data_IF_731930318914
#
_entry.id   IF_731930318914
#
_cell.length_a   1.000
_cell.length_b   1.000
_cell.length_c   1.000
_cell.angle_alpha   90.00
_cell.angle_beta   90.00
_cell.angle_gamma   90.00
#
_symmetry.space_group_name_H-M   'P 1'
#
loop_
_entity.id
_entity.type
_entity.pdbx_description
1 polymer ?
#
# COMPACT_ATOMS: atom_id res chain seq x y z
N UNK A 1 18.94 -8.77 -5.23
CA UNK A 1 17.53 -9.17 -4.29
C UNK A 1 17.22 -8.90 -3.52
N UNK A 2 18.05 -9.04 -2.50
CA UNK A 2 18.38 -8.61 -0.88
C UNK A 2 17.51 -7.39 -1.08
N UNK A 3 18.47 -6.62 -1.71
CA UNK A 3 18.08 -5.25 -1.69
C UNK A 3 16.65 -4.48 -2.21
N UNK A 4 16.29 -5.12 -2.85
CA UNK A 4 14.93 -5.13 -3.21
C UNK A 4 13.72 -5.21 -1.65
N UNK A 5 14.11 -5.90 -1.40
CA UNK A 5 13.39 -6.82 0.25
C UNK A 5 13.66 -5.51 1.32
N UNK A 6 14.73 -4.96 1.19
CA UNK A 6 15.65 -3.89 2.16
C UNK A 6 14.60 -2.49 1.69
N UNK A 7 14.60 -2.47 0.24
CA UNK A 7 13.65 -0.92 -0.48
C UNK A 7 12.30 -1.07 0.36
N UNK A 8 11.60 -2.55 -0.03
CA UNK A 8 10.07 -2.21 0.70
C UNK A 8 10.16 -2.63 1.99
N UNK A 9 11.05 -3.00 2.95
CA UNK A 9 11.25 -3.07 4.37
C UNK A 9 10.83 -1.32 4.72
N UNK A 10 11.97 -0.98 4.32
CA UNK A 10 12.25 1.16 4.45
C UNK A 10 11.25 1.72 4.24
N UNK A 11 10.02 1.10 2.66
CA UNK A 11 9.03 1.99 2.59
C UNK A 11 7.87 1.40 3.19
N UNK A 12 7.56 -0.12 3.75
CA UNK A 12 6.76 -0.25 4.75
C UNK A 12 6.82 0.27 6.36
N UNK A 13 8.58 0.77 6.54
CA UNK A 13 8.73 0.95 7.95
C UNK A 13 8.39 2.45 7.79
N UNK A 14 8.78 3.24 6.32
CA UNK A 14 8.08 5.19 6.24
C UNK A 14 6.89 5.00 6.60
N UNK A 15 6.24 4.37 5.70
CA UNK A 15 4.53 4.47 6.24
C UNK A 15 4.07 4.39 7.89
N UNK A 16 4.92 4.18 8.65
CA UNK A 16 4.76 3.62 9.86
C UNK A 16 4.08 2.00 9.99
N UNK A 17 4.21 1.09 8.91
CA UNK A 17 3.62 -0.13 9.05
C UNK A 17 5.24 -0.96 9.57
N UNK A 18 4.29 -2.19 10.92
CA UNK A 18 5.83 -3.44 11.05
C UNK A 18 6.23 -4.06 9.73
N UNK A 19 7.69 -4.35 9.31
CA UNK A 19 8.14 -4.74 8.22
C UNK A 19 8.06 -6.16 8.82
N UNK A 20 7.87 -7.15 7.42
CA UNK A 20 7.36 -8.24 7.67
C UNK A 20 8.56 -8.75 7.89
N UNK A 21 8.32 -9.99 8.42
CA UNK A 21 9.41 -11.30 8.95
C UNK A 21 10.12 -11.52 7.44
N UNK A 22 11.36 -11.82 7.47
CA UNK A 22 11.76 -12.31 6.30
C UNK A 22 12.20 -14.18 5.95
N UNK A 23 10.67 -14.13 5.59
CA UNK A 23 10.44 -15.82 5.23
C UNK A 23 11.19 -16.17 4.12
N UNK A 24 11.60 -17.13 3.75
CA UNK A 24 11.56 -17.93 2.92
C UNK A 24 10.55 -17.88 1.59
N UNK A 25 9.47 -17.57 1.44
CA UNK A 25 8.02 -17.55 0.82
C UNK A 25 8.54 -16.09 0.53
N UNK A 26 8.86 -15.09 1.29
CA UNK A 26 9.19 -13.66 1.20
C UNK A 26 9.91 -13.33 0.02
N UNK A 27 11.61 -14.12 0.51
CA UNK A 27 12.64 -14.33 -0.34
C UNK A 27 12.32 -14.87 -2.16
N UNK A 28 11.46 -16.11 -2.00
CA UNK A 28 10.96 -16.40 -3.42
C UNK A 28 10.21 -15.67 -4.14
N UNK A 29 9.14 -14.96 -3.16
CA UNK A 29 8.43 -14.09 -4.14
C UNK A 29 8.92 -13.24 -4.83
N UNK A 30 10.59 -12.18 -4.54
CA UNK A 30 10.95 -11.78 -5.28
C UNK A 30 11.91 -12.49 -6.36
N UNK A 31 12.56 -13.48 -6.03
CA UNK A 31 12.93 -14.41 -6.89
C UNK A 31 12.04 -14.83 -7.92
N UNK A 32 11.03 -15.04 -7.55
CA UNK A 32 10.06 -15.78 -8.76
C UNK A 32 9.69 -14.16 -9.90
N UNK A 33 9.40 -13.18 -9.41
CA UNK A 33 9.13 -11.86 -10.38
C UNK A 33 9.83 -11.71 -11.39
N UNK A 34 11.08 -12.15 -10.96
CA UNK A 34 12.60 -12.33 -11.84
C UNK A 34 12.42 -13.38 -12.95
N UNK A 35 12.31 -14.15 -12.24
CA UNK A 35 13.02 -15.80 -13.08
C UNK A 35 11.11 -16.31 -13.68
N UNK A 36 10.47 -16.18 -13.43
CA UNK A 36 9.38 -16.92 -13.72
C UNK A 36 8.57 -15.79 -14.44
N UNK A 37 8.09 -14.55 -13.29
CA UNK A 37 7.47 -13.60 -13.90
C UNK A 37 7.70 -12.33 -15.11
N UNK A 38 9.36 -12.51 -15.28
CA UNK A 38 10.07 -11.76 -16.31
C UNK A 38 10.46 -10.55 -15.55
N UNK A 39 10.25 -9.90 -14.74
CA UNK A 39 10.93 -8.34 -14.51
C UNK A 39 11.90 -8.13 -13.95
N UNK A 40 12.65 -6.53 -14.76
CA UNK A 40 13.83 -6.93 -14.31
C UNK A 40 14.02 -6.23 -12.89
N UNK A 41 15.44 -6.44 -12.21
CA UNK A 41 15.60 -5.69 -11.26
C UNK A 41 14.96 -3.85 -11.23
N UNK A 42 15.10 -3.22 -11.98
CA UNK A 42 15.03 -1.92 -11.98
C UNK A 42 13.06 -1.49 -12.53
N UNK A 43 12.51 -2.16 -12.55
CA UNK A 43 11.18 -2.29 -12.61
C UNK A 43 10.66 -2.48 -11.60
N UNK A 44 10.94 -3.83 -10.84
CA UNK A 44 10.66 -4.40 -9.53
C UNK A 44 11.14 -2.75 -8.60
N UNK A 45 12.35 -2.50 -9.05
CA UNK A 45 12.76 -0.88 -7.57
C UNK A 45 11.31 -0.25 -7.61
N UNK A 46 11.05 0.36 -9.05
CA UNK A 46 10.33 1.38 -9.57
C UNK A 46 9.26 0.98 -9.08
N UNK A 47 8.13 -0.24 -9.28
CA UNK A 47 7.16 -0.64 -8.60
C UNK A 47 6.83 -0.69 -7.17
N UNK A 48 8.17 -1.03 -6.48
CA UNK A 48 7.94 -0.86 -5.31
C UNK A 48 8.20 0.49 -4.47
N UNK A 49 9.05 1.43 -5.40
CA UNK A 49 9.11 2.99 -4.95
C UNK A 49 7.73 3.72 -5.07
N UNK A 50 7.10 3.38 -6.20
CA UNK A 50 5.57 3.96 -6.63
C UNK A 50 4.71 3.43 -5.70
N UNK A 51 4.55 2.09 -5.41
CA UNK A 51 3.64 1.70 -4.57
C UNK A 51 3.27 2.16 -3.27
N UNK A 52 4.58 2.24 -2.62
CA UNK A 52 4.80 2.63 -1.53
C UNK A 52 4.24 4.00 -0.85
N UNK A 53 4.58 4.49 -2.40
CA UNK A 53 3.97 6.19 -2.15
C UNK A 53 2.32 6.55 -2.70
N UNK A 54 2.19 5.28 -3.23
CA UNK A 54 0.38 5.58 -3.36
C UNK A 54 -0.49 5.49 -2.17
N UNK A 55 -1.40 6.24 -1.74
CA UNK A 55 -2.25 6.32 -0.64
C UNK A 55 -3.19 4.84 -0.38
N UNK A 56 -3.31 4.03 -1.71
CA UNK A 56 -4.45 2.71 -1.94
C UNK A 56 -3.74 1.70 -1.89
N UNK A 57 -2.42 1.50 -2.27
CA UNK A 57 -1.12 0.36 -2.62
C UNK A 57 -0.46 0.17 -1.50
N UNK A 58 0.40 1.82 -0.50
CA UNK A 58 0.99 1.67 0.27
C UNK A 58 0.35 0.63 1.47
N UNK A 59 -1.11 0.86 1.93
CA UNK A 59 -1.66 0.33 3.00
C UNK A 59 -2.11 -1.37 2.54
N UNK A 60 -1.92 -1.84 1.20
CA UNK A 60 -2.21 -3.26 0.65
C UNK A 60 -0.78 -3.98 0.64
N UNK A 61 0.07 -3.16 0.29
CA UNK A 61 1.23 -4.11 -0.23
C UNK A 61 2.31 -3.81 0.66
N UNK A 62 1.91 -4.84 2.24
CA UNK A 62 2.82 -5.13 3.45
C UNK A 62 3.63 -5.75 3.47
N UNK A 63 4.10 -7.15 2.26
CA UNK A 63 5.15 -8.21 2.26
C UNK A 63 5.41 -8.03 0.72
N UNK A 64 6.57 -8.91 0.47
CA UNK A 64 7.20 -9.39 -0.93
C UNK A 64 6.00 -10.22 -1.34
N UNK A 65 5.07 -11.52 -1.16
CA UNK A 65 4.36 -11.90 -1.49
C UNK A 65 3.41 -11.15 -1.73
N UNK A 66 2.17 -10.32 -1.43
CA UNK A 66 1.14 -9.34 -1.46
C UNK A 66 1.88 -8.53 -2.79
N UNK A 67 3.39 -7.66 -3.05
CA UNK A 67 3.65 -7.20 -3.99
C UNK A 67 3.24 -7.91 -5.32
N UNK A 68 4.15 -8.80 -5.16
CA UNK A 68 4.08 -10.32 -6.02
C UNK A 68 2.45 -10.54 -6.63
N UNK A 69 1.95 -10.86 -5.86
CA UNK A 69 0.39 -11.16 -6.37
C UNK A 69 -0.73 -10.34 -6.65
N UNK A 70 -0.22 -8.87 -6.47
CA UNK A 70 -0.23 -7.30 -6.77
C UNK A 70 -0.13 -6.71 -8.27
N UNK A 71 1.35 -7.58 -8.69
CA UNK A 71 2.31 -6.47 -9.26
C UNK A 71 1.59 -6.39 -10.64
N UNK A 72 0.40 -7.08 -11.58
CA UNK A 72 -0.28 -6.98 -12.91
C UNK A 72 -0.70 -5.59 -12.73
N UNK A 73 -1.88 -5.76 -11.65
CA UNK A 73 -2.33 -4.37 -11.21
C UNK A 73 -1.93 -3.15 -11.13
N UNK A 74 -0.45 -3.04 -10.03
CA UNK A 74 0.40 -2.21 -9.83
C UNK A 74 0.75 -1.59 -11.50
N UNK A 75 1.53 -2.43 -12.27
CA UNK A 75 2.00 -2.26 -13.50
C UNK A 75 0.85 -1.58 -14.45
N UNK A 76 -0.63 -1.94 -14.43
CA UNK A 76 -1.90 -2.05 -15.44
C UNK A 76 -2.36 0.05 -14.82
N UNK A 77 -2.00 0.01 -13.42
CA UNK A 77 -1.99 1.58 -12.82
C UNK A 77 -0.88 2.39 -13.10
N UNK A 78 0.25 2.04 -13.05
CA UNK A 78 1.28 3.39 -13.87
C UNK A 78 1.11 3.58 -14.48
N UNK A 79 0.75 2.46 -15.83
CA UNK A 79 0.68 2.82 -17.46
C UNK A 79 -0.58 3.68 -17.35
N UNK A 80 -1.87 3.51 -17.11
CA UNK A 80 -2.84 4.30 -16.91
C UNK A 80 -2.83 5.68 -16.59
N UNK A 81 -2.11 5.76 -15.55
CA UNK A 81 -1.47 7.28 -14.82
C UNK A 81 -0.39 8.18 -16.22
N UNK A 82 0.00 7.28 -16.60
CA UNK A 82 1.13 7.86 -17.57
C UNK A 82 0.51 8.12 -18.40
N UNK A 83 -0.62 7.42 -18.71
CA UNK A 83 -1.21 7.95 -20.61
C UNK A 83 -2.62 9.05 -20.15
N UNK A 84 -2.46 8.85 -18.78
CA UNK A 84 -3.58 9.93 -18.44
C UNK A 84 -3.17 11.77 -19.10
N UNK A 85 -3.89 12.11 -20.04
CA UNK A 85 -3.66 13.88 -20.35
C UNK A 85 -3.68 14.93 -19.33
N UNK A 86 -2.70 15.22 -19.17
CA UNK A 86 -2.39 16.71 -18.51
C UNK A 86 -3.51 17.67 -18.05
N UNK A 87 -4.79 17.33 -17.91
CA UNK A 87 -5.96 18.59 -18.18
C UNK A 87 -7.72 18.07 -18.76
N UNK A 88 -8.07 17.82 -17.70
CA UNK A 88 -9.39 17.82 -18.02
C UNK A 88 -9.98 17.43 -16.08
N UNK A 89 -10.91 17.92 -15.54
CA UNK A 89 -11.54 18.06 -15.00
C UNK A 89 -12.72 17.12 -14.77
N UNK A 90 -12.30 15.62 -14.24
CA UNK A 90 -12.98 14.40 -14.15
C UNK A 90 -14.55 14.85 -13.43
N UNK A 91 -15.37 14.13 -14.02
CA UNK A 91 -16.72 13.95 -13.41
C UNK A 91 -16.78 13.01 -12.11
N UNK A 92 -16.69 13.62 -10.87
CA UNK A 92 -16.73 12.78 -9.51
C UNK A 92 -17.45 11.10 -10.25
N UNK A 93 -16.45 9.94 -9.57
CA UNK A 93 -17.49 8.96 -9.83
C UNK A 93 -18.05 8.23 -8.84
N UNK A 94 -18.14 7.28 -8.35
CA UNK A 94 -19.09 6.33 -7.58
C UNK A 94 -18.08 5.88 -6.28
N UNK A 95 -16.69 6.27 -7.11
CA UNK A 95 -15.41 5.86 -5.85
C UNK A 95 -15.57 7.10 -5.33
N UNK A 96 -15.51 8.27 -5.71
CA UNK A 96 -15.72 9.45 -4.79
C UNK A 96 -16.53 9.39 -3.77
N UNK A 97 -17.72 9.35 -3.93
CA UNK A 97 -18.94 9.05 -3.27
C UNK A 97 -18.54 8.07 -1.90
N UNK A 98 -18.39 7.13 -2.57
CA UNK A 98 -17.92 5.77 -1.31
C UNK A 98 -16.64 6.25 -0.43
N UNK A 99 -16.12 6.64 -1.24
CA UNK A 99 -14.78 7.31 -0.27
C UNK A 99 -15.30 8.24 1.01
N UNK A 100 -16.30 9.39 0.42
CA UNK A 100 -16.90 10.58 1.47
C UNK A 100 -17.92 10.04 2.35
N UNK A 101 -18.37 8.71 2.21
CA UNK A 101 -19.26 7.69 3.24
C UNK A 101 -18.56 7.10 4.25
N UNK A 102 -17.24 6.52 3.82
CA UNK A 102 -16.02 5.79 3.98
C UNK A 102 -15.66 6.95 5.71
N UNK A 103 -15.36 7.93 5.15
CA UNK A 103 -14.99 9.21 5.39
C UNK A 103 -15.34 9.62 7.23
N UNK A 104 -17.07 9.58 6.74
CA UNK A 104 -17.40 9.75 7.86
C UNK A 104 -17.83 8.64 8.85
N UNK A 105 -17.54 7.17 8.50
CA UNK A 105 -17.31 6.14 9.48
C UNK A 105 -16.13 6.12 9.75
N UNK A 106 -15.03 6.30 9.60
CA UNK A 106 -13.39 6.72 10.07
C UNK A 106 -13.37 8.01 11.37
N UNK A 107 -14.47 9.05 11.19
CA UNK A 107 -14.39 9.96 11.82
C UNK A 107 -15.30 9.76 13.21
N UNK A 108 -16.33 8.67 12.83
CA UNK A 108 -16.94 8.68 14.23
C UNK A 108 -16.68 7.23 14.70
N UNK A 109 -15.04 6.23 14.12
CA UNK A 109 -14.61 5.40 14.97
C UNK A 109 -13.62 5.88 15.65
N UNK A 110 -13.08 7.20 15.59
CA UNK A 110 -12.30 8.09 16.06
C UNK A 110 -12.54 8.33 17.59
N UNK A 111 -14.09 9.26 16.69
CA UNK A 111 -15.00 9.38 18.62
C UNK A 111 -15.03 8.46 19.69
N UNK A 112 -15.01 7.81 18.61
CA UNK A 112 -15.54 6.25 20.11
C UNK A 112 -14.17 5.76 20.62
N UNK A 113 -13.04 5.44 19.91
CA UNK A 113 -11.72 5.62 20.48
C UNK A 113 -11.56 6.48 21.58
N UNK A 114 -11.66 7.88 21.26
CA UNK A 114 -11.55 8.86 22.15
C UNK A 114 -12.36 8.69 22.92
N UNK A 115 -13.43 8.44 22.96
CA UNK A 115 -14.39 8.23 24.19
C UNK A 115 -14.32 6.91 24.85
N UNK A 116 -13.61 6.12 24.55
CA UNK A 116 -13.61 4.67 25.35
C UNK A 116 -11.80 5.25 26.08
N UNK A 117 -11.00 5.66 25.42
CA UNK A 117 -10.11 5.95 26.00
C UNK A 117 -10.08 7.18 27.63
N UNK A 118 -11.12 7.96 26.91
CA UNK A 118 -11.35 8.83 28.42
C UNK A 118 -11.85 8.49 29.54
N UNK A 119 -12.89 7.35 29.02
CA UNK A 119 -13.69 6.19 30.05
C UNK A 119 -12.61 5.09 30.70
N UNK A 120 -11.95 4.97 29.99
CA UNK A 120 -10.61 3.97 30.78
C UNK A 120 -9.77 4.96 31.88
N UNK A 121 -9.49 6.00 31.55
CA UNK A 121 -8.97 7.04 32.76
C UNK A 121 -10.11 7.87 34.01
N UNK A 122 -11.01 7.63 33.74
CA UNK A 122 -11.93 8.21 34.38
C UNK A 122 -12.10 6.93 35.50
N UNK A 123 -11.91 4.97 35.17
CA UNK A 123 -12.63 4.42 35.47
C UNK A 123 -10.89 4.47 36.79
N UNK A 124 -9.92 5.09 36.82
CA UNK A 124 -8.66 4.51 37.38
C UNK A 124 -8.60 5.42 38.27
N UNK A 125 -9.77 6.73 38.74
CA UNK A 125 -9.47 7.16 40.01
C UNK A 125 -10.51 6.61 41.10
#
# INVERSE_FOLDING_TARGET
>A
MDELLDLLDAGIEANGNKTPTRTKTNHDSIRLLIDRDGYTLDQIRYVISWCQQDNFWKANILSPKKLREKFPQLVARIKSEAERPTGRDQPRNRADERMDQNRAVIEELRHIEEEQADTIQGELL
#
